data_IF_516383307663
#
_entry.id   IF_516383307663
#
_cell.length_a   1.000
_cell.length_b   1.000
_cell.length_c   1.000
_cell.angle_alpha   90.00
_cell.angle_beta   90.00
_cell.angle_gamma   90.00
#
_symmetry.space_group_name_H-M   'P 1'
#
loop_
_entity.id
_entity.type
_entity.pdbx_description
1 polymer ?
#
# COMPACT_ATOMS: atom_id res chain seq x y z
N UNK A 1 -25.11 4.78 9.31
CA UNK A 1 -24.53 5.44 8.59
C UNK A 1 -24.04 4.98 7.30
N UNK A 2 -23.46 6.11 6.24
CA UNK A 2 -23.12 4.99 4.93
C UNK A 2 -21.57 4.34 4.88
N UNK A 3 -21.75 3.21 4.38
CA UNK A 3 -20.54 2.58 4.16
C UNK A 3 -20.82 1.91 2.17
N UNK A 4 -19.18 1.55 2.51
CA UNK A 4 -19.21 0.89 0.80
C UNK A 4 -18.59 -0.36 1.26
N UNK A 5 -19.59 -1.33 0.57
CA UNK A 5 -19.79 -2.79 1.28
C UNK A 5 -19.26 -3.78 -0.21
N UNK A 6 -18.65 -4.66 0.01
CA UNK A 6 -18.71 -6.19 -0.63
C UNK A 6 -20.05 -7.09 -0.21
N UNK A 7 -21.05 -6.99 -1.54
CA UNK A 7 -21.71 -7.74 -1.05
C UNK A 7 -22.49 -8.86 -1.70
N UNK A 8 -21.31 -9.05 -2.93
CA UNK A 8 -21.49 -10.37 -2.93
C UNK A 8 -20.28 -10.62 -4.09
N UNK A 9 -20.01 -12.12 -3.04
CA UNK A 9 -18.51 -12.70 -3.33
C UNK A 9 -18.31 -13.06 -4.47
N UNK A 10 -16.92 -13.18 -4.47
CA UNK A 10 -16.45 -13.34 -5.99
C UNK A 10 -16.60 -15.18 -6.33
N UNK A 11 -17.05 -15.95 -7.30
CA UNK A 11 -17.03 -17.11 -7.78
C UNK A 11 -15.68 -17.55 -8.11
N UNK A 12 -15.28 -18.66 -7.09
CA UNK A 12 -13.70 -18.90 -7.55
C UNK A 12 -13.76 -20.17 -8.06
N UNK A 13 -12.94 -20.76 -8.93
CA UNK A 13 -12.88 -21.98 -9.09
C UNK A 13 -10.82 -22.33 -8.93
N UNK A 14 -10.79 -23.16 -7.82
CA UNK A 14 -9.50 -22.61 -7.21
C UNK A 14 -9.08 -21.71 -7.12
N UNK A 15 -7.56 -20.96 -7.68
CA UNK A 15 -7.36 -19.74 -8.03
C UNK A 15 -7.28 -18.74 -9.00
N UNK A 16 -8.57 -19.48 -9.77
CA UNK A 16 -9.61 -18.69 -11.00
C UNK A 16 -10.71 -18.39 -10.99
N UNK A 17 -10.86 -17.14 -11.46
CA UNK A 17 -12.22 -16.11 -11.03
C UNK A 17 -13.13 -16.56 -12.00
N UNK A 18 -14.05 -17.10 -11.54
CA UNK A 18 -14.91 -17.36 -12.58
C UNK A 18 -16.45 -16.31 -12.66
N UNK A 19 -16.85 -15.63 -11.45
CA UNK A 19 -17.53 -14.30 -11.63
C UNK A 19 -16.97 -13.07 -10.30
N UNK A 20 -16.63 -12.01 -11.10
CA UNK A 20 -16.32 -11.11 -9.86
C UNK A 20 -17.72 -11.06 -9.26
N UNK A 21 -16.82 -10.56 -7.98
CA UNK A 21 -18.26 -10.19 -6.74
C UNK A 21 -18.70 -8.66 -6.88
N UNK A 22 -19.61 -8.31 -5.86
CA UNK A 22 -20.25 -6.81 -6.65
C UNK A 22 -19.70 -5.87 -4.53
N UNK A 23 -19.99 -4.67 -5.11
CA UNK A 23 -19.69 -3.70 -3.96
C UNK A 23 -20.53 -2.65 -4.16
N UNK A 24 -21.65 -2.22 -3.42
CA UNK A 24 -22.17 -1.08 -3.34
C UNK A 24 -22.04 -0.28 -1.84
N UNK A 25 -22.80 0.67 -2.34
CA UNK A 25 -23.17 1.62 -1.30
C UNK A 25 -24.06 1.79 -0.26
N UNK A 26 -24.14 1.37 1.01
CA UNK A 26 -24.92 0.95 1.96
C UNK A 26 -25.92 1.72 3.04
N UNK A 27 -26.25 2.35 3.46
CA UNK A 27 -26.65 2.80 4.70
C UNK A 27 -26.90 1.63 5.94
N UNK A 28 -25.58 1.25 7.00
CA UNK A 28 -25.39 0.50 7.83
C UNK A 28 -26.19 0.83 9.48
N UNK A 29 -25.83 0.12 10.51
CA UNK A 29 -26.20 0.51 11.56
C UNK A 29 -24.99 1.44 12.13
N UNK A 30 -24.92 2.44 12.75
CA UNK A 30 -23.26 2.92 13.07
C UNK A 30 -23.23 1.69 14.37
N UNK A 31 -21.59 1.84 14.36
CA UNK A 31 -21.02 0.66 15.33
C UNK A 31 -21.46 1.65 17.07
N UNK A 32 -21.09 0.07 17.78
CA UNK A 32 -21.52 0.79 19.27
C UNK A 32 -20.13 -0.03 19.93
N UNK A 33 -19.58 0.90 20.51
CA UNK A 33 -18.46 -0.30 20.98
C UNK A 33 -18.68 -1.43 21.63
N UNK A 34 -17.66 -2.37 21.42
CA UNK A 34 -17.87 -3.90 21.61
C UNK A 34 -16.72 -3.82 23.01
N UNK A 35 -17.26 -4.12 23.91
CA UNK A 35 -15.99 -4.91 25.47
C UNK A 35 -14.53 -4.77 24.72
N UNK A 36 -14.12 -5.14 23.74
CA UNK A 36 -13.13 -5.48 23.23
C UNK A 36 -12.69 -4.47 22.39
N UNK A 37 -13.64 -3.46 22.28
CA UNK A 37 -12.99 -2.32 21.60
C UNK A 37 -12.48 -1.16 22.40
N UNK A 38 -11.67 -0.11 22.52
CA UNK A 38 -11.19 0.82 22.81
C UNK A 38 -11.57 2.51 22.81
N UNK A 39 -11.70 2.35 21.24
CA UNK A 39 -12.85 3.78 20.77
C UNK A 39 -13.04 3.52 19.32
N UNK A 40 -13.95 4.85 19.41
CA UNK A 40 -14.73 4.95 17.88
C UNK A 40 -14.19 5.81 17.22
N UNK A 41 -13.75 5.72 15.99
CA UNK A 41 -12.81 6.38 15.40
C UNK A 41 -13.92 7.24 14.05
N UNK A 42 -14.51 8.12 14.07
CA UNK A 42 -15.05 8.98 12.96
C UNK A 42 -14.02 9.14 11.66
N UNK A 43 -14.25 7.92 10.72
CA UNK A 43 -13.22 7.94 8.99
C UNK A 43 -13.18 9.10 8.70
N UNK A 44 -12.17 10.65 8.99
CA UNK A 44 -12.34 11.66 8.29
C UNK A 44 -12.15 11.24 6.51
N UNK A 45 -10.66 10.51 6.64
CA UNK A 45 -10.62 9.82 5.13
C UNK A 45 -10.47 8.82 4.99
N UNK A 46 -10.27 8.07 3.64
CA UNK A 46 -9.72 6.75 3.56
C UNK A 46 -9.19 6.67 2.01
N UNK A 47 -8.15 5.94 1.70
CA UNK A 47 -7.33 5.95 0.48
C UNK A 47 -7.82 4.52 -0.20
N UNK A 48 -8.34 4.80 -1.75
CA UNK A 48 -8.31 3.87 -2.54
C UNK A 48 -7.36 3.40 -2.59
N UNK A 49 -7.44 1.67 -2.30
CA UNK A 49 -6.07 0.78 -2.96
C UNK A 49 -6.38 -0.41 -3.84
N UNK A 50 -5.40 -1.07 -4.81
CA UNK A 50 -5.90 -1.81 -5.31
C UNK A 50 -6.05 -3.60 -4.59
N UNK A 51 -5.68 -3.37 -3.62
CA UNK A 51 -6.17 -4.50 -2.54
C UNK A 51 -7.56 -4.70 -2.76
N UNK A 52 -8.39 -3.17 -2.63
CA UNK A 52 -10.09 -3.21 -2.50
C UNK A 52 -10.17 -3.60 -3.68
N UNK A 53 -9.94 -2.91 -4.96
CA UNK A 53 -10.49 -3.83 -6.56
C UNK A 53 -10.09 -4.91 -6.39
N UNK A 54 -8.90 -5.94 -6.04
CA UNK A 54 -8.83 -7.31 -5.97
C UNK A 54 -9.80 -8.27 -5.13
N UNK A 55 -9.71 -7.57 -4.15
CA UNK A 55 -11.16 -8.16 -3.49
C UNK A 55 -12.32 -8.90 -4.29
N UNK A 56 -12.95 -7.74 -4.95
CA UNK A 56 -13.94 -7.43 -5.48
C UNK A 56 -14.14 -8.13 -6.89
N UNK A 57 -12.89 -7.80 -7.43
CA UNK A 57 -12.70 -8.42 -8.74
C UNK A 57 -12.11 -9.98 -9.20
N UNK A 58 -11.16 -9.99 -8.03
CA UNK A 58 -10.45 -11.12 -8.41
C UNK A 58 -10.60 -12.19 -6.74
N UNK A 59 -11.34 -12.00 -5.92
CA UNK A 59 -11.66 -12.85 -4.47
C UNK A 59 -10.71 -13.27 -3.79
N UNK A 60 -9.75 -11.96 -3.85
CA UNK A 60 -8.36 -11.77 -3.22
C UNK A 60 -8.61 -12.14 -1.80
N UNK A 61 -7.90 -12.84 -0.75
CA UNK A 61 -7.80 -13.30 0.69
C UNK A 61 -9.28 -13.98 1.13
N UNK A 62 -10.14 -14.58 -0.02
CA UNK A 62 -11.00 -15.17 -0.15
C UNK A 62 -12.59 -14.56 0.90
N UNK A 63 -12.10 -13.12 0.81
CA UNK A 63 -13.23 -12.02 1.95
C UNK A 63 -14.87 -12.92 1.84
N UNK A 64 -15.32 -12.99 2.93
CA UNK A 64 -16.84 -13.54 3.15
C UNK A 64 -17.30 -12.24 2.75
N UNK A 65 -18.45 -12.08 2.05
CA UNK A 65 -19.81 -11.39 1.70
C UNK A 65 -20.76 -11.29 2.95
N UNK A 66 -21.57 -10.49 3.83
CA UNK A 66 -20.83 -9.07 3.10
C UNK A 66 -19.86 -8.42 4.32
N UNK A 67 -19.02 -7.94 3.36
CA UNK A 67 -17.61 -6.91 4.14
C UNK A 67 -17.53 -5.29 3.99
N UNK A 68 -17.07 -5.02 5.09
CA UNK A 68 -16.81 -3.07 4.88
C UNK A 68 -15.42 -3.03 4.36
N UNK A 69 -15.63 -2.32 3.31
CA UNK A 69 -14.30 -1.62 2.52
C UNK A 69 -13.35 -0.88 2.87
N UNK A 70 -12.02 -0.85 2.41
CA UNK A 70 -11.22 -0.17 2.95
C UNK A 70 -10.41 -0.10 4.18
N UNK A 71 -8.71 0.17 3.87
CA UNK A 71 -8.19 -0.28 4.84
C UNK A 71 -7.03 0.93 5.02
N UNK A 72 -6.82 1.78 4.13
CA UNK A 72 -5.85 3.00 4.43
C UNK A 72 -6.87 4.40 5.04
N UNK A 73 -6.78 4.43 6.00
CA UNK A 73 -7.81 5.09 6.96
C UNK A 73 -6.86 6.24 8.08
N UNK A 74 -7.83 7.49 8.06
CA UNK A 74 -7.59 8.70 9.07
C UNK A 74 -8.85 9.28 9.96
N UNK A 75 -8.73 9.44 10.95
CA UNK A 75 -9.79 10.22 11.21
C UNK A 75 -9.58 10.97 12.65
N UNK A 76 -10.57 11.22 13.42
CA UNK A 76 -11.06 11.83 14.57
C UNK A 76 -11.69 11.02 15.55
N UNK A 77 -11.02 10.88 16.66
CA UNK A 77 -11.66 9.70 17.67
C UNK A 77 -12.50 10.33 18.32
N UNK A 78 -13.82 9.90 18.53
CA UNK A 78 -15.42 10.61 18.75
C UNK A 78 -15.71 9.84 20.36
N UNK A 79 -15.24 8.60 20.50
CA UNK A 79 -15.55 8.25 21.48
C UNK A 79 -14.09 6.87 22.12
N UNK A 80 -13.76 7.05 23.83
CA UNK A 80 -12.71 6.33 24.31
C UNK A 80 -13.36 5.60 25.36
N UNK A 81 -12.93 4.24 25.71
CA UNK A 81 -12.90 3.71 26.81
C UNK A 81 -11.69 4.14 28.00
N UNK A 82 -11.68 3.47 29.16
CA UNK A 82 -11.11 3.48 30.21
C UNK A 82 -9.31 3.19 29.69
N UNK A 83 -9.36 2.22 29.15
CA UNK A 83 -7.96 1.55 28.37
C UNK A 83 -7.82 2.26 27.32
N UNK A 84 -8.42 3.63 27.03
CA UNK A 84 -7.44 4.18 25.68
C UNK A 84 -7.29 5.22 26.13
N UNK A 85 -7.78 5.86 27.21
CA UNK A 85 -7.82 6.99 28.25
C UNK A 85 -6.38 6.73 28.89
N UNK A 86 -5.99 6.03 29.68
CA UNK A 86 -4.75 4.93 29.85
C UNK A 86 -3.56 5.09 29.40
N UNK A 87 -3.89 4.67 28.15
CA UNK A 87 -3.10 4.69 26.89
C UNK A 87 -3.01 5.87 26.24
N UNK A 88 -3.14 7.04 26.70
CA UNK A 88 -3.12 8.41 26.25
C UNK A 88 -4.05 8.71 25.52
N UNK A 89 -4.99 8.47 24.57
CA UNK A 89 -5.85 8.68 23.74
C UNK A 89 -7.17 9.29 24.34
N UNK A 90 -7.33 10.45 23.63
CA UNK A 90 -8.49 11.35 24.06
C UNK A 90 -9.30 11.86 23.03
N UNK A 91 -10.80 11.97 23.15
CA UNK A 91 -11.92 12.28 22.32
C UNK A 91 -11.53 13.78 21.65
N UNK A 92 -11.05 13.71 20.12
CA UNK A 92 -11.09 14.67 19.66
C UNK A 92 -9.31 14.61 19.15
N UNK A 93 -8.74 13.80 19.23
CA UNK A 93 -7.42 13.48 18.91
C UNK A 93 -7.53 13.02 16.77
N UNK A 94 -6.77 13.46 16.20
CA UNK A 94 -6.44 13.12 14.82
C UNK A 94 -5.50 11.51 14.87
N UNK A 95 -5.80 10.79 14.38
CA UNK A 95 -5.29 9.61 14.08
C UNK A 95 -4.87 8.78 12.80
N UNK A 96 -4.33 7.80 12.60
CA UNK A 96 -4.39 6.89 11.71
C UNK A 96 -4.14 5.54 12.52
N UNK A 97 -5.08 4.89 11.54
CA UNK A 97 -5.14 3.81 12.04
C UNK A 97 -4.67 2.54 11.24
N UNK A 98 -3.96 1.60 11.83
CA UNK A 98 -3.77 0.08 10.85
C UNK A 98 -4.91 -0.85 11.04
N UNK A 99 -4.88 -1.57 10.01
CA UNK A 99 -6.33 -2.50 9.67
C UNK A 99 -6.44 -3.48 10.43
N UNK A 100 -5.05 -4.16 11.24
CA UNK A 100 -5.27 -5.20 12.09
C UNK A 100 -4.06 -4.70 13.55
N UNK A 101 -4.57 -5.46 14.61
CA UNK A 101 -4.24 -5.75 15.58
C UNK A 101 -3.41 -7.03 15.66
N UNK A 102 -2.05 -7.48 16.19
CA UNK A 102 -1.54 -8.67 16.15
C UNK A 102 -1.69 -9.10 17.68
N UNK A 103 -1.99 -10.36 18.23
CA UNK A 103 -1.92 -10.82 19.56
C UNK A 103 -0.82 -10.42 20.81
N UNK A 104 0.10 -10.00 20.14
CA UNK A 104 1.31 -9.90 20.66
C UNK A 104 2.45 -11.18 21.69
N UNK A 105 1.28 -12.07 21.47
CA UNK A 105 1.63 -13.94 22.71
C UNK A 105 1.55 -14.71 21.72
N UNK A 106 1.59 -15.07 20.21
CA UNK A 106 1.45 -16.11 19.52
C UNK A 106 2.85 -16.35 19.19
N UNK A 107 3.67 -17.73 18.64
CA UNK A 107 4.50 -17.99 18.31
C UNK A 107 5.23 -16.51 17.05
N UNK A 108 4.18 -16.74 15.97
CA UNK A 108 4.69 -15.53 15.20
C UNK A 108 4.84 -14.30 15.96
N UNK A 109 4.23 -13.87 16.77
CA UNK A 109 4.74 -12.20 17.12
C UNK A 109 5.69 -12.40 18.22
N UNK A 110 5.94 -13.38 18.81
CA UNK A 110 7.12 -13.55 19.66
C UNK A 110 8.33 -13.69 18.95
N UNK A 111 8.37 -14.26 17.64
CA UNK A 111 9.52 -14.26 16.46
C UNK A 111 9.43 -12.87 15.95
N UNK A 112 8.56 -11.35 15.94
CA UNK A 112 8.94 -10.37 15.72
C UNK A 112 8.10 -10.42 13.88
N UNK A 113 7.25 -11.59 13.75
CA UNK A 113 6.29 -12.24 12.30
C UNK A 113 5.17 -11.80 12.64
N UNK A 114 4.85 -10.65 13.60
CA UNK A 114 3.65 -10.02 13.91
C UNK A 114 2.23 -9.74 12.88
N UNK A 115 2.57 -9.71 11.31
CA UNK A 115 1.60 -9.24 10.37
C UNK A 115 1.06 -11.17 10.05
N UNK A 116 1.50 -12.12 10.26
CA UNK A 116 1.28 -13.10 10.38
C UNK A 116 0.71 -13.59 11.35
N UNK A 117 0.10 -13.06 12.71
CA UNK A 117 -0.12 -13.26 13.87
C UNK A 117 -1.60 -14.64 13.25
N UNK A 118 -1.97 -15.50 14.05
CA UNK A 118 -2.55 -16.25 14.11
C UNK A 118 -3.83 -15.80 14.71
N UNK A 119 -3.80 -15.43 15.37
CA UNK A 119 -4.69 -14.63 16.97
C UNK A 119 -5.01 -13.27 16.70
N UNK A 120 -5.23 -12.28 15.77
CA UNK A 120 -5.55 -10.90 15.65
C UNK A 120 -6.46 -10.97 16.72
N UNK A 121 -6.39 -9.43 17.50
CA UNK A 121 -7.34 -8.91 19.10
C UNK A 121 -8.62 -9.49 18.27
N UNK A 122 -9.90 -9.33 18.22
CA UNK A 122 -11.11 -10.01 18.08
C UNK A 122 -11.84 -8.32 18.00
N UNK A 123 -12.18 -7.96 17.01
CA UNK A 123 -12.71 -6.82 16.53
C UNK A 123 -11.52 -5.93 16.19
N UNK A 124 -10.23 -6.31 15.90
CA UNK A 124 -9.35 -5.39 15.77
C UNK A 124 -8.93 -5.54 14.18
N UNK A 125 -9.99 -6.41 13.08
CA UNK A 125 -10.36 -5.77 11.63
C UNK A 125 -10.90 -4.06 11.60
N UNK A 126 -10.35 -3.21 10.99
CA UNK A 126 -10.69 -1.85 10.83
C UNK A 126 -11.00 -1.65 9.80
N UNK A 127 -12.38 -0.79 9.23
CA UNK A 127 -12.85 -0.57 7.84
C UNK A 127 -12.38 0.95 7.79
N UNK A 128 -12.12 1.47 6.32
CA UNK A 128 -11.67 2.60 6.05
C UNK A 128 -13.06 3.34 5.08
N UNK A 129 -13.66 2.46 4.42
CA UNK A 129 -14.84 3.25 3.77
C UNK A 129 -16.43 3.21 4.75
N UNK A 130 -16.58 3.13 5.58
CA UNK A 130 -17.95 3.38 6.54
C UNK A 130 -17.30 5.14 7.24
N UNK A 131 -18.06 5.78 7.59
CA UNK A 131 -18.43 7.23 8.14
C UNK A 131 -17.84 7.22 9.90
N UNK A 132 -17.89 5.81 10.55
CA UNK A 132 -17.49 5.17 11.94
C UNK A 132 -16.97 4.02 12.17
N UNK A 133 -15.72 3.63 12.11
CA UNK A 133 -15.23 2.27 12.87
C UNK A 133 -14.82 2.23 14.20
N UNK A 134 -14.90 0.76 14.72
CA UNK A 134 -14.28 0.74 16.22
C UNK A 134 -12.65 0.24 16.39
N UNK A 135 -12.05 0.44 16.84
CA UNK A 135 -10.16 0.53 17.07
C UNK A 135 -10.05 -0.12 18.45
N UNK A 136 -8.82 -0.64 18.42
CA UNK A 136 -7.98 -0.88 19.72
C UNK A 136 -6.94 -0.35 19.96
N UNK A 137 -6.36 0.30 20.84
CA UNK A 137 -4.74 0.66 20.89
C UNK A 137 -3.64 0.53 20.30
N UNK A 138 -3.52 -0.86 20.26
CA UNK A 138 -2.77 -1.52 19.32
C UNK A 138 -2.77 -1.21 17.77
N UNK A 139 -3.61 -0.92 17.18
CA UNK A 139 -3.58 -0.53 15.38
C UNK A 139 -3.55 0.97 16.15
N UNK A 140 -3.79 2.14 16.45
CA UNK A 140 -4.47 3.43 16.10
C UNK A 140 -2.46 4.36 16.74
N UNK A 141 -2.53 4.95 15.60
CA UNK A 141 -1.02 5.90 15.77
C UNK A 141 -1.77 7.55 15.97
N UNK A 142 -1.22 8.33 16.84
CA UNK A 142 -1.73 9.44 16.81
C UNK A 142 -1.16 10.20 15.61
N UNK A 143 -1.88 11.35 15.39
CA UNK A 143 -1.34 12.26 14.22
C UNK A 143 -0.70 13.70 15.06
N UNK A 144 0.61 14.39 14.69
CA UNK A 144 1.35 15.42 15.43
C UNK A 144 0.07 16.79 15.46
N UNK A 145 -0.14 16.52 16.63
CA UNK A 145 -1.20 17.98 16.78
C UNK A 145 -0.77 19.23 15.72
N UNK A 146 0.84 19.53 15.77
CA UNK A 146 1.42 20.90 15.19
C UNK A 146 1.30 19.98 13.48
N UNK A 147 1.12 19.29 12.92
CA UNK A 147 1.33 19.08 11.40
C UNK A 147 1.13 20.08 11.10
N UNK A 148 2.15 20.44 9.82
CA UNK A 148 2.02 21.58 8.91
C UNK A 148 1.22 21.23 7.49
N UNK A 149 0.85 19.81 7.57
CA UNK A 149 -0.26 19.20 6.16
C UNK A 149 -1.28 19.03 6.49
N UNK A 150 -1.97 19.44 5.47
CA UNK A 150 -3.53 18.52 5.70
C UNK A 150 -3.70 17.41 5.90
N UNK A 151 -4.54 17.57 7.37
CA UNK A 151 -4.77 15.55 7.66
C UNK A 151 -5.41 14.29 6.98
N UNK A 152 -6.08 14.90 5.53
CA UNK A 152 -6.01 14.13 4.83
C UNK A 152 -5.18 12.85 4.38
N UNK A 153 -4.06 13.61 4.37
CA UNK A 153 -2.60 12.88 3.43
C UNK A 153 -2.53 11.75 4.72
N UNK A 154 -2.30 11.75 5.57
CA UNK A 154 -2.37 10.97 6.45
C UNK A 154 -3.01 9.64 6.51
N UNK A 155 -4.12 9.37 5.48
CA UNK A 155 -4.48 7.79 4.75
C UNK A 155 -3.35 7.34 4.24
N UNK A 156 -2.85 7.72 3.87
CA UNK A 156 -1.44 7.28 3.19
C UNK A 156 -0.72 6.72 3.90
N UNK A 157 -0.27 6.91 4.86
CA UNK A 157 -0.27 6.19 6.51
C UNK A 157 0.06 4.37 5.87
N UNK A 158 -0.73 3.65 5.69
CA UNK A 158 -0.72 2.53 5.32
C UNK A 158 -0.26 2.20 4.14
N UNK A 159 0.18 2.62 2.97
CA UNK A 159 0.64 2.03 1.98
C UNK A 159 2.00 2.46 1.97
N UNK A 160 2.18 3.72 2.72
CA UNK A 160 3.46 4.17 2.73
C UNK A 160 4.80 3.36 3.56
N UNK A 161 3.88 2.82 4.95
CA UNK A 161 4.25 1.61 5.51
C UNK A 161 4.86 0.52 4.76
N UNK A 162 3.62 0.13 4.11
CA UNK A 162 4.49 -0.94 3.08
C UNK A 162 5.21 -0.88 2.56
N UNK A 163 5.34 0.44 2.32
CA UNK A 163 6.18 0.63 0.85
C UNK A 163 7.99 1.13 1.74
N UNK A 164 8.34 1.63 2.75
CA UNK A 164 8.54 1.57 3.66
C UNK A 164 9.16 -0.28 4.14
N UNK A 165 8.96 -0.78 4.31
CA UNK A 165 9.35 -1.87 4.52
C UNK A 165 9.48 -2.83 3.34
N UNK A 166 9.20 -2.37 2.51
CA UNK A 166 10.18 -2.70 1.11
C UNK A 166 11.47 -2.37 0.71
N UNK A 167 11.43 -1.05 1.15
CA UNK A 167 12.54 -0.34 1.61
C UNK A 167 14.01 -0.93 2.21
N UNK A 168 13.21 -1.44 3.55
CA UNK A 168 14.07 -2.08 4.37
C UNK A 168 14.65 -3.23 3.90
N UNK A 169 13.90 -3.70 3.80
CA UNK A 169 13.93 -5.38 3.15
C UNK A 169 14.83 -5.37 1.89
N UNK A 170 15.22 -4.22 1.66
CA UNK A 170 16.22 -4.16 -0.04
C UNK A 170 17.18 -3.43 0.28
N UNK A 171 17.54 -3.20 1.46
CA UNK A 171 18.91 -2.64 2.07
C UNK A 171 19.44 -1.60 0.81
N UNK A 172 19.29 -0.80 0.81
CA UNK A 172 19.31 0.36 -0.49
C UNK A 172 20.28 1.20 -0.33
N UNK A 173 21.64 1.29 -0.39
CA UNK A 173 23.10 1.61 0.08
C UNK A 173 23.50 3.35 -0.75
N UNK A 174 23.80 3.61 -0.58
CA UNK A 174 24.52 5.13 -1.34
C UNK A 174 25.36 4.70 -2.31
N UNK A 175 25.03 4.95 -3.67
CA UNK A 175 25.80 4.90 -5.00
C UNK A 175 24.73 3.73 -5.86
N UNK A 176 23.89 2.32 -5.28
CA UNK A 176 23.05 1.83 -5.98
C UNK A 176 22.46 2.46 -7.16
N UNK A 177 22.65 2.03 -8.24
CA UNK A 177 21.53 1.91 -8.85
C UNK A 177 20.16 1.04 -8.49
N UNK A 178 19.03 2.10 -8.72
CA UNK A 178 17.59 1.38 -8.49
C UNK A 178 16.77 1.78 -9.50
N UNK A 179 15.95 0.13 -9.74
CA UNK A 179 14.94 0.43 -11.04
C UNK A 179 13.73 0.40 -10.27
N UNK A 180 12.80 1.13 -10.50
CA UNK A 180 11.41 1.08 -10.10
C UNK A 180 10.72 0.87 -11.69
N UNK A 181 10.29 -0.87 -11.32
CA UNK A 181 9.06 -0.79 -12.39
C UNK A 181 7.60 -0.67 -12.37
N UNK A 182 7.33 0.48 -13.04
CA UNK A 182 5.85 1.08 -12.62
C UNK A 182 5.82 2.15 -11.53
N UNK A 183 5.07 3.60 -12.30
CA UNK A 183 5.32 4.99 -11.38
C UNK A 183 3.82 4.95 -10.90
N UNK A 184 2.69 3.90 -10.51
CA UNK A 184 1.72 4.64 -10.20
C UNK A 184 2.11 4.76 -8.51
N UNK A 185 0.57 4.74 -7.52
CA UNK A 185 0.54 5.07 -6.13
C UNK A 185 1.99 4.88 -5.66
N UNK A 186 2.30 3.06 -5.56
CA UNK A 186 2.95 2.53 -4.54
C UNK A 186 4.91 3.34 -5.17
N UNK A 187 4.70 3.31 -6.78
CA UNK A 187 5.88 4.05 -7.08
C UNK A 187 6.37 5.14 -6.85
N UNK A 188 5.29 6.35 -6.94
CA UNK A 188 5.85 7.58 -6.52
C UNK A 188 5.95 7.67 -5.03
N UNK A 189 5.35 6.89 -4.47
CA UNK A 189 5.58 6.79 -3.19
C UNK A 189 7.01 6.60 -2.29
N UNK A 190 7.75 5.17 -3.12
CA UNK A 190 9.17 4.85 -3.52
C UNK A 190 10.04 5.81 -4.13
N UNK A 191 9.98 6.43 -5.15
CA UNK A 191 10.41 7.41 -5.39
C UNK A 191 10.38 8.36 -4.49
N UNK A 192 9.66 9.22 -4.15
CA UNK A 192 10.14 9.77 -2.51
C UNK A 192 10.82 9.55 -2.09
N UNK A 193 10.57 8.61 -1.28
CA UNK A 193 11.41 7.69 -0.55
C UNK A 193 12.95 8.04 -0.89
N UNK A 194 12.97 7.30 -2.03
CA UNK A 194 14.40 6.84 -2.58
C UNK A 194 15.00 9.04 -2.49
N UNK A 195 14.52 9.53 -2.95
CA UNK A 195 14.58 10.65 -3.07
C UNK A 195 15.11 11.41 -1.74
N UNK A 196 14.06 10.93 -1.01
CA UNK A 196 14.39 11.84 0.41
C UNK A 196 15.44 10.81 0.79
N UNK A 197 15.68 9.67 0.86
CA UNK A 197 17.01 9.23 1.51
C UNK A 197 18.27 9.41 0.74
N UNK A 198 18.57 10.11 -0.63
CA UNK A 198 19.46 10.08 -1.54
C UNK A 198 20.22 8.98 -1.31
N UNK A 199 21.32 9.27 -2.47
CA UNK A 199 22.54 9.15 -3.20
C UNK A 199 22.52 7.74 -3.43
N UNK A 200 20.93 7.66 -4.06
CA UNK A 200 20.67 6.39 -4.98
C UNK A 200 20.63 6.96 -6.40
N UNK A 201 20.94 5.87 -7.59
CA UNK A 201 20.48 6.40 -8.99
C UNK A 201 19.39 6.02 -9.47
N UNK A 202 18.25 6.56 -9.46
CA UNK A 202 16.78 5.94 -9.73
C UNK A 202 16.78 6.01 -11.22
N UNK A 203 16.18 5.31 -11.65
CA UNK A 203 15.66 4.85 -13.27
C UNK A 203 13.74 4.83 -12.89
N UNK A 204 13.24 5.10 -13.70
CA UNK A 204 11.72 5.11 -13.37
C UNK A 204 11.37 3.78 -15.06
N UNK A 205 10.97 2.61 -15.31
CA UNK A 205 10.20 2.37 -16.30
C UNK A 205 8.56 2.13 -16.18
N UNK A 206 7.82 3.18 -16.64
CA UNK A 206 6.45 3.44 -17.00
C UNK A 206 5.68 3.70 -18.67
N UNK A 207 5.02 2.78 -18.80
CA UNK A 207 4.57 2.73 -19.99
C UNK A 207 3.41 4.34 -20.11
N UNK A 208 3.00 5.12 -19.18
CA UNK A 208 2.37 6.19 -19.53
C UNK A 208 3.32 7.20 -19.07
N UNK A 209 3.51 7.96 -20.60
CA UNK A 209 4.51 9.26 -20.67
C UNK A 209 4.54 10.70 -19.43
N UNK A 210 3.02 10.66 -19.03
CA UNK A 210 3.04 11.42 -17.53
C UNK A 210 3.31 11.12 -16.53
N UNK A 211 3.61 10.17 -16.33
CA UNK A 211 3.82 9.35 -14.92
C UNK A 211 5.41 8.95 -15.03
N UNK A 212 6.22 8.96 -16.37
CA UNK A 212 7.63 8.88 -16.31
C UNK A 212 8.05 10.50 -16.47
N UNK A 213 7.22 11.41 -17.35
CA UNK A 213 7.57 13.28 -16.68
C UNK A 213 7.37 13.49 -15.60
N UNK A 214 6.33 13.10 -14.84
CA UNK A 214 6.20 13.42 -13.57
C UNK A 214 7.50 12.48 -12.69
N UNK A 215 7.96 11.60 -12.25
CA UNK A 215 9.29 10.89 -12.29
C UNK A 215 10.50 11.93 -12.87
N UNK A 216 10.37 12.15 -13.43
CA UNK A 216 11.88 13.39 -13.48
C UNK A 216 11.65 14.50 -13.01
N UNK A 217 10.69 15.05 -12.87
CA UNK A 217 10.02 16.33 -12.14
C UNK A 217 10.52 16.36 -10.95
N UNK A 218 9.97 14.88 -10.23
CA UNK A 218 10.36 14.80 -8.84
C UNK A 218 11.97 14.46 -8.34
N UNK A 219 12.97 13.97 -9.53
CA UNK A 219 14.33 13.77 -9.48
C UNK A 219 14.69 12.34 -9.94
N UNK A 220 14.15 11.69 -10.50
CA UNK A 220 14.66 10.40 -11.15
C UNK A 220 15.41 11.11 -12.14
N UNK A 221 16.46 10.24 -12.28
CA UNK A 221 17.60 10.75 -13.01
C UNK A 221 17.67 10.30 -14.43
N UNK A 222 16.63 8.69 -14.88
CA UNK A 222 16.53 8.24 -15.88
C UNK A 222 14.99 8.18 -16.11
N UNK A 223 14.37 8.14 -17.58
CA UNK A 223 13.54 7.52 -17.55
C UNK A 223 13.16 6.43 -18.50
N UNK A 224 12.29 5.13 -18.53
CA UNK A 224 12.70 4.18 -19.86
C UNK A 224 10.68 3.98 -20.54
N UNK A 225 10.52 4.05 -21.57
CA UNK A 225 9.33 3.55 -21.99
C UNK A 225 9.21 2.25 -22.66
N UNK A 226 8.98 1.00 -21.78
CA UNK A 226 8.89 0.07 -22.38
C UNK A 226 7.79 -0.14 -23.10
N UNK A 227 7.58 0.33 -23.82
CA UNK A 227 6.28 0.00 -25.11
C UNK A 227 6.96 0.16 -26.37
N UNK A 228 7.96 1.20 -26.13
CA UNK A 228 8.98 2.08 -27.45
C UNK A 228 10.10 1.60 -27.19
N UNK A 229 10.82 1.28 -25.96
CA UNK A 229 12.12 0.95 -26.12
C UNK A 229 12.69 -0.62 -25.58
N UNK A 230 14.22 -1.00 -25.42
CA UNK A 230 13.96 -2.66 -24.99
C UNK A 230 14.42 -2.20 -24.16
N UNK A 231 13.50 -2.67 -22.68
CA UNK A 231 14.23 -2.50 -21.22
C UNK A 231 15.33 -2.96 -20.59
N UNK A 232 16.02 -4.10 -21.01
CA UNK A 232 17.03 -5.10 -21.49
C UNK A 232 18.09 -3.65 -21.28
N UNK A 233 18.38 -3.55 -23.00
CA UNK A 233 19.24 -2.85 -23.89
C UNK A 233 19.51 -1.42 -22.92
N UNK A 234 18.14 -0.48 -22.81
CA UNK A 234 18.72 0.55 -22.11
C UNK A 234 19.01 0.56 -20.65
N UNK A 235 18.41 -0.95 -20.03
CA UNK A 235 19.03 -0.68 -18.46
C UNK A 235 20.46 -0.74 -18.54
N UNK A 236 20.82 -1.66 -19.35
CA UNK A 236 22.34 -1.90 -19.75
C UNK A 236 23.09 -0.62 -19.48
N UNK A 237 22.66 0.46 -21.11
CA UNK A 237 22.90 1.64 -21.39
C UNK A 237 22.97 2.45 -20.21
N UNK A 238 22.52 2.83 -19.69
CA UNK A 238 21.92 3.74 -18.21
C UNK A 238 23.30 3.07 -17.07
N UNK A 239 23.61 1.71 -16.97
CA UNK A 239 24.06 1.11 -16.22
C UNK A 239 25.38 0.85 -16.33
N UNK A 240 25.70 1.28 -17.72
CA UNK A 240 27.39 0.92 -18.14
C UNK A 240 27.21 -0.41 -18.15
N UNK A 241 26.12 -1.42 -18.48
CA UNK A 241 26.52 -2.91 -18.59
C UNK A 241 26.14 -3.60 -16.92
N UNK A 242 26.68 -2.80 -16.07
CA UNK A 242 26.68 -3.24 -14.41
C UNK A 242 25.41 -3.87 -14.14
N UNK A 243 24.03 -3.59 -14.35
CA UNK A 243 22.96 -3.65 -13.70
C UNK A 243 22.30 -3.16 -13.05
N UNK A 244 21.35 -3.26 -12.30
CA UNK A 244 20.55 -2.75 -11.23
C UNK A 244 20.78 -3.44 -9.91
N UNK A 245 21.25 -2.85 -8.82
CA UNK A 245 21.58 -3.34 -7.47
C UNK A 245 20.33 -3.62 -6.85
N UNK A 246 18.99 -2.66 -6.92
CA UNK A 246 17.48 -2.82 -6.33
C UNK A 246 16.90 -2.61 -7.44
N UNK A 247 15.50 -3.68 -7.44
CA UNK A 247 14.74 -3.28 -8.64
C UNK A 247 13.51 -3.49 -7.36
N UNK A 248 12.60 -2.70 -7.70
CA UNK A 248 11.39 -2.62 -7.30
C UNK A 248 10.19 -3.15 -8.24
N UNK A 249 9.16 -4.24 -8.12
CA UNK A 249 8.28 -4.21 -9.01
C UNK A 249 7.48 -3.91 -8.48
N UNK A 250 6.97 -2.35 -8.80
CA UNK A 250 4.82 -2.28 -8.15
C UNK A 250 4.44 -2.08 -9.30
N UNK A 251 4.26 -2.46 -10.88
CA UNK A 251 3.41 -2.85 -11.66
C UNK A 251 2.31 -3.99 -11.82
N UNK A 252 3.15 -5.15 -11.48
CA UNK A 252 2.32 -6.34 -11.18
C UNK A 252 2.09 -6.69 -12.63
N UNK A 253 2.64 -6.83 -13.25
CA UNK A 253 2.73 -6.83 -14.87
C UNK A 253 3.12 -8.28 -15.08
N UNK A 254 2.56 -9.16 -15.31
CA UNK A 254 3.36 -10.79 -15.51
C UNK A 254 4.65 -10.75 -16.73
N UNK A 255 3.63 -10.56 -17.24
CA UNK A 255 5.21 -10.37 -19.07
C UNK A 255 6.50 -9.11 -18.62
N UNK A 256 5.90 -8.20 -17.24
CA UNK A 256 8.08 -7.65 -17.04
C UNK A 256 8.34 -8.33 -16.12
N UNK A 257 7.68 -9.32 -14.97
CA UNK A 257 8.33 -10.11 -13.77
C UNK A 257 9.40 -10.96 -14.18
N UNK A 258 9.61 -11.75 -15.65
CA UNK A 258 10.58 -12.28 -15.69
C UNK A 258 11.73 -11.63 -16.45
N UNK A 259 11.53 -10.48 -16.58
CA UNK A 259 12.62 -9.83 -17.04
C UNK A 259 13.53 -9.31 -16.14
N UNK A 260 13.05 -8.68 -14.79
CA UNK A 260 13.67 -8.15 -13.90
C UNK A 260 14.64 -8.75 -13.58
N UNK A 261 14.80 -10.23 -12.90
CA UNK A 261 16.19 -11.14 -12.63
C UNK A 261 17.14 -10.59 -13.70
N UNK A 262 16.90 -10.77 -15.09
CA UNK A 262 18.03 -10.51 -15.98
C UNK A 262 19.13 -8.96 -15.50
N UNK A 263 18.08 -8.05 -15.44
CA UNK A 263 18.39 -6.83 -15.09
C UNK A 263 19.79 -6.70 -14.05
N UNK A 264 19.55 -7.53 -12.85
CA UNK A 264 20.25 -7.47 -11.77
C UNK A 264 21.73 -7.19 -11.95
N UNK A 265 22.40 -6.42 -11.29
CA UNK A 265 23.80 -6.39 -10.97
C UNK A 265 23.94 -7.78 -9.61
N UNK A 266 25.63 -8.09 -10.00
CA UNK A 266 26.14 -9.28 -9.02
C UNK A 266 25.27 -8.70 -7.21
N UNK A 267 25.02 -9.57 -7.08
CA UNK A 267 24.43 -9.40 -5.50
C UNK A 267 22.97 -8.51 -5.31
N UNK A 268 22.39 -8.15 -6.65
CA UNK A 268 21.75 -7.44 -6.34
C UNK A 268 20.23 -8.05 -6.00
N UNK A 269 19.18 -7.63 -5.71
CA UNK A 269 17.96 -7.72 -5.11
C UNK A 269 16.66 -6.90 -5.91
N UNK A 270 15.85 -8.50 -6.46
CA UNK A 270 14.13 -7.81 -7.31
C UNK A 270 13.54 -7.73 -6.20
N UNK A 271 13.00 -6.77 -5.53
CA UNK A 271 11.52 -6.66 -4.89
C UNK A 271 10.57 -6.70 -5.39
N UNK A 272 9.59 -7.67 -5.24
CA UNK A 272 8.40 -8.06 -5.88
C UNK A 272 7.34 -7.61 -5.02
N UNK A 273 7.07 -6.03 -5.13
CA UNK A 273 6.15 -5.68 -4.01
C UNK A 273 4.08 -5.49 -4.34
N UNK A 274 4.33 -5.65 -5.97
CA UNK A 274 2.72 -5.84 -6.48
C UNK A 274 2.23 -7.26 -6.10
N UNK A 275 0.98 -7.23 -6.42
CA UNK A 275 0.03 -7.88 -6.29
C UNK A 275 0.18 -9.03 -7.36
N UNK A 276 0.58 -10.18 -7.80
CA UNK A 276 -0.01 -10.75 -8.79
C UNK A 276 -1.25 -11.42 -9.13
N UNK A 277 -1.19 -11.77 -10.41
CA UNK A 277 -3.25 -12.84 -10.35
C UNK A 277 -2.35 -13.95 -9.85
N UNK A 278 -3.45 -14.84 -8.54
CA UNK A 278 -3.30 -15.77 -8.02
C UNK A 278 -2.59 -17.03 -8.72
N UNK A 279 -2.88 -17.21 -9.85
CA UNK A 279 -2.70 -18.31 -10.67
C UNK A 279 -1.24 -18.23 -11.39
N UNK A 280 -0.83 -16.95 -11.41
CA UNK A 280 0.42 -16.70 -11.78
C UNK A 280 1.72 -16.97 -11.26
N UNK A 281 2.45 -18.17 -12.41
CA UNK A 281 4.15 -18.53 -11.84
C UNK A 281 4.88 -17.94 -12.67
N UNK A 282 6.15 -17.30 -11.62
CA UNK A 282 7.28 -16.92 -12.51
C UNK A 282 8.39 -17.73 -13.19
N UNK A 283 8.82 -17.38 -14.67
CA UNK A 283 9.56 -18.57 -15.02
C UNK A 283 11.20 -17.93 -14.82
N UNK A 284 11.77 -18.67 -14.23
CA UNK A 284 13.08 -18.02 -13.42
C UNK A 284 14.04 -19.14 -14.26
N UNK A 285 15.48 -18.62 -14.85
CA UNK A 285 16.51 -19.44 -14.41
C UNK A 285 17.07 -19.17 -13.57
N UNK A 286 17.56 -20.28 -12.76
CA UNK A 286 18.26 -20.14 -11.85
C UNK A 286 19.76 -20.26 -11.45
N UNK A 287 20.01 -20.60 -12.76
CA UNK A 287 21.75 -20.61 -13.01
C UNK A 287 22.20 -19.22 -13.25
N UNK A 288 21.10 -18.22 -13.84
CA UNK A 288 21.94 -16.59 -13.77
C UNK A 288 21.65 -16.21 -12.79
N UNK A 289 20.54 -16.51 -11.64
CA UNK A 289 20.31 -15.73 -10.85
C UNK A 289 21.73 -16.74 -9.97
N UNK A 290 21.70 -17.67 -9.34
CA UNK A 290 22.93 -17.82 -9.17
C UNK A 290 24.47 -17.53 -9.31
N UNK A 291 24.89 -17.68 -10.47
CA UNK A 291 25.90 -16.72 -11.23
C UNK A 291 26.03 -15.36 -10.83
N UNK A 292 24.71 -14.45 -10.33
CA UNK A 292 25.04 -13.42 -9.60
C UNK A 292 25.12 -13.17 -8.12
N UNK A 293 24.87 -14.05 -7.67
CA UNK A 293 24.09 -14.15 -6.37
C UNK A 293 23.02 -13.49 -5.92
N UNK A 294 22.09 -13.36 -7.20
CA UNK A 294 20.87 -12.18 -7.11
C UNK A 294 19.68 -12.89 -5.75
N UNK A 295 19.15 -12.33 -5.23
CA UNK A 295 17.87 -12.19 -4.41
C UNK A 295 16.68 -11.61 -4.98
N UNK A 296 16.13 -12.62 -4.78
CA UNK A 296 14.50 -12.44 -4.61
C UNK A 296 13.55 -12.12 -3.29
N UNK A 297 13.03 -10.95 -3.28
CA UNK A 297 12.19 -10.42 -1.96
C UNK A 297 10.79 -10.24 -2.33
N UNK A 298 9.71 -10.63 -1.91
CA UNK A 298 8.44 -10.09 -1.53
C UNK A 298 8.38 -9.33 -0.20
N UNK A 299 7.50 -8.26 -0.25
CA UNK A 299 6.51 -7.63 0.32
C UNK A 299 5.18 -7.76 0.62
N UNK A 300 4.63 -7.98 1.98
CA UNK A 300 3.18 -8.47 2.60
C UNK A 300 2.47 -7.24 3.09
N UNK A 301 2.74 -6.69 3.99
CA UNK A 301 2.19 -5.49 4.96
C UNK A 301 3.30 -5.23 5.81
N UNK A 302 2.68 -3.96 6.94
CA UNK A 302 3.67 -4.08 7.73
C UNK A 302 2.81 -3.39 9.43
N UNK A 303 3.09 -3.56 10.05
CA UNK A 303 2.72 -3.01 11.51
C UNK A 303 3.32 -1.90 12.15
N UNK A 304 4.77 -2.39 11.76
CA UNK A 304 5.57 -1.31 12.88
C UNK A 304 5.80 0.60 12.26
N UNK A 305 6.27 0.27 11.24
CA UNK A 305 6.80 0.79 10.62
C UNK A 305 6.01 2.69 10.34
N UNK A 306 4.27 2.79 11.04
CA UNK A 306 3.75 3.97 11.11
C UNK A 306 4.31 4.72 11.65
N UNK A 307 4.45 5.01 12.81
CA UNK A 307 5.54 6.08 13.49
C UNK A 307 6.35 6.77 13.18
N UNK A 308 7.31 5.63 11.90
CA UNK A 308 8.20 6.23 10.85
C UNK A 308 7.57 7.02 10.09
N UNK A 309 6.77 6.39 9.19
CA UNK A 309 5.68 7.57 8.49
C UNK A 309 5.09 8.77 8.54
N UNK A 310 4.85 8.89 10.01
CA UNK A 310 3.92 9.48 10.19
C UNK A 310 4.84 10.80 10.32
N UNK A 311 6.27 10.30 10.73
CA UNK A 311 6.96 11.86 10.71
C UNK A 311 7.62 11.64 9.68
N UNK A 312 7.59 11.48 8.30
CA UNK A 312 7.96 11.29 6.93
C UNK A 312 6.92 11.77 6.60
N UNK A 313 5.63 11.74 6.10
CA UNK A 313 4.72 12.34 5.25
C UNK A 313 4.80 13.74 5.29
N UNK A 314 4.92 14.78 6.11
CA UNK A 314 5.05 16.03 5.77
C UNK A 314 6.33 16.30 4.93
N UNK A 315 7.59 15.73 4.64
CA UNK A 315 8.15 15.89 3.86
C UNK A 315 8.32 15.42 2.43
N UNK A 316 7.06 14.85 2.08
CA UNK A 316 6.94 14.57 0.60
C UNK A 316 5.98 15.05 -0.17
N UNK A 317 5.91 14.54 -1.53
CA UNK A 317 5.69 15.21 -2.57
C UNK A 317 4.17 14.74 -2.34
N UNK A 318 3.37 14.91 -1.64
CA UNK A 318 1.75 14.59 -1.62
C UNK A 318 0.79 14.74 -2.62
N UNK A 319 0.68 15.93 -3.32
CA UNK A 319 -0.03 16.07 -4.49
C UNK A 319 0.08 15.03 -5.96
N UNK A 320 1.06 14.53 -6.36
CA UNK A 320 1.82 13.92 -6.85
C UNK A 320 1.16 12.64 -6.28
N UNK A 321 1.35 11.70 -5.40
CA UNK A 321 1.10 10.79 -4.99
C UNK A 321 -0.70 10.78 -4.65
N UNK A 322 -1.56 11.61 -4.02
CA UNK A 322 -2.79 11.52 -3.97
C UNK A 322 -3.27 12.62 -4.75
N UNK A 323 -3.62 12.35 -6.06
CA UNK A 323 -4.00 13.76 -6.85
C UNK A 323 -5.30 13.73 -7.26
N UNK A 324 -6.21 13.08 -6.80
CA UNK A 324 -7.83 13.29 -7.08
C UNK A 324 -8.62 13.18 -5.72
N UNK A 325 -9.60 13.53 -5.53
CA UNK A 325 -10.38 13.63 -4.11
C UNK A 325 -11.89 13.55 -4.79
N UNK A 326 -12.25 12.34 -3.91
CA UNK A 326 -13.80 12.14 -4.31
C UNK A 326 -14.46 11.90 -2.49
N UNK A 327 -15.97 11.47 -2.37
CA UNK A 327 -16.69 11.56 -1.37
C UNK A 327 -17.59 9.68 -1.43
N UNK A 328 -17.71 10.05 -0.25
CA UNK A 328 -18.23 8.46 0.33
C UNK A 328 -19.57 8.28 -0.48
N UNK A 329 -20.19 9.53 -1.26
CA UNK A 329 -21.53 9.71 -1.45
C UNK A 329 -21.49 9.30 -2.86
N UNK A 330 -20.22 9.18 -3.50
CA UNK A 330 -20.08 8.80 -4.92
C UNK A 330 -19.89 7.32 -5.22
N UNK A 331 -19.84 6.24 -4.10
CA UNK A 331 -20.22 5.00 -3.93
C UNK A 331 -19.40 4.20 -5.16
N UNK A 332 -20.16 3.40 -5.96
CA UNK A 332 -19.01 2.78 -6.63
C UNK A 332 -18.31 3.46 -7.91
N UNK A 333 -19.05 4.58 -8.18
CA UNK A 333 -18.20 5.34 -9.12
C UNK A 333 -16.35 5.59 -9.20
N UNK A 334 -16.60 5.79 -7.04
CA UNK A 334 -14.55 5.44 -6.61
C UNK A 334 -13.85 4.05 -6.86
N UNK A 335 -14.75 3.11 -7.59
CA UNK A 335 -13.94 1.63 -8.24
C UNK A 335 -13.70 2.14 -9.36
N UNK A 336 -14.74 3.00 -9.90
CA UNK A 336 -14.53 3.11 -11.73
C UNK A 336 -13.66 3.97 -11.58
N UNK A 337 -13.64 5.12 -11.01
CA UNK A 337 -12.46 6.11 -11.14
C UNK A 337 -11.11 5.75 -10.83
N UNK A 338 -10.76 4.42 -10.11
CA UNK A 338 -9.47 3.92 -9.72
C UNK A 338 -8.93 3.14 -10.87
N UNK A 339 -9.95 2.18 -11.07
CA UNK A 339 -9.91 1.16 -12.95
C UNK A 339 -9.21 2.17 -14.20
N UNK A 340 -10.07 3.71 -14.34
CA UNK A 340 -9.50 4.28 -15.41
C UNK A 340 -8.01 4.43 -15.24
N UNK A 341 -7.20 4.44 -14.01
CA UNK A 341 -5.47 4.64 -14.18
C UNK A 341 -5.31 5.59 -14.44
N UNK A 342 -6.30 7.10 -14.26
CA UNK A 342 -5.65 8.24 -14.50
C UNK A 342 -4.88 9.29 -13.21
N UNK A 343 -5.36 8.36 -11.93
CA UNK A 343 -4.63 8.97 -11.11
C UNK A 343 -3.86 7.51 -10.16
N UNK A 344 -3.07 8.27 -9.53
CA UNK A 344 -1.90 7.58 -8.41
C UNK A 344 -2.99 6.91 -7.18
N UNK A 345 -3.25 7.84 -6.49
CA UNK A 345 -4.46 7.55 -5.21
C UNK A 345 -4.98 8.51 -5.11
N UNK A 346 -6.76 7.92 -5.42
CA UNK A 346 -7.91 8.82 -4.67
C UNK A 346 -8.32 8.19 -3.44
N UNK A 347 -8.06 10.16 -2.67
CA UNK A 347 -8.72 10.13 -1.37
C UNK A 347 -9.64 10.29 -1.00
N UNK A 348 -10.66 9.47 -0.47
CA UNK A 348 -12.15 9.78 -0.15
C UNK A 348 -12.35 10.43 1.03
N UNK A 349 -13.13 11.20 0.91
CA UNK A 349 -13.87 11.83 2.36
C UNK A 349 -15.00 11.42 3.04
N UNK A 350 -14.66 10.53 4.21
CA UNK A 350 -16.06 9.57 4.58
C UNK A 350 -17.10 10.00 4.95
N UNK A 351 -16.80 11.48 5.60
CA UNK A 351 -18.15 12.82 5.99
C UNK A 351 -18.82 13.25 4.72
N UNK A 352 -18.26 12.91 3.35
CA UNK A 352 -19.56 13.88 2.59
C UNK A 352 -19.96 13.01 1.49
#
# INVERSE_FOLDING_TARGET
>A
MKALVYTTQAKMDGRKVIEPGKCELLDIPEPQLLPTDDMKIRVDYCAMCATDVHIVTMGLYGMPAPWIMGHELCGTIVEVNPRATENGFAVGDKVVVNCTAPCGCCDECKRGHDIFCKHPIAGSFVHGFPEYCPAVCEQVFQIPKNSPIDPKYYCLAEPMASAMDGMDLADIKIGDNVLLQGCGAIGSIILNMLLLKGGANVTVSDPIAEKRETALKLGAQYVIDPKNEDLKERAMEITNGRGYDVIFDVSGVPAAAPLLPKLLANKGTVVYFAVFPMDYELPLNLYDLYLKEGRLQTVYTTIYNYPRVIDLIPRMNLDVIANREMKLSDGVEIFNAFLESKSNKIIVDCQR
#
